data_IF_694246120523
#
_entry.id   IF_694246120523
#
_cell.length_a   1.000
_cell.length_b   1.000
_cell.length_c   1.000
_cell.angle_alpha   90.00
_cell.angle_beta   90.00
_cell.angle_gamma   90.00
#
_symmetry.space_group_name_H-M   'P 1'
#
loop_
_entity.id
_entity.type
_entity.pdbx_description
1 polymer ?
#
# COMPACT_ATOMS: atom_id res chain seq x y z
N UNK A 1 16.15 -13.64 6.04
CA UNK A 1 15.02 -13.38 7.11
C UNK A 1 14.69 -12.06 6.31
N UNK A 2 13.53 -11.92 5.95
CA UNK A 2 12.99 -11.10 5.08
C UNK A 2 11.65 -9.79 6.53
N UNK A 3 12.40 -8.60 6.71
CA UNK A 3 11.31 -8.38 7.62
C UNK A 3 10.09 -8.43 7.58
N UNK A 4 9.11 -8.45 8.12
CA UNK A 4 7.89 -8.37 7.61
C UNK A 4 7.19 -7.13 8.31
N UNK A 5 7.75 -6.38 8.75
CA UNK A 5 7.17 -4.71 9.05
C UNK A 5 6.44 -4.07 8.24
N UNK A 6 7.28 -3.89 7.36
CA UNK A 6 6.05 -3.32 6.29
C UNK A 6 4.97 -3.93 5.63
N UNK A 7 4.66 -5.34 5.50
CA UNK A 7 3.46 -5.96 5.51
C UNK A 7 2.61 -5.74 6.83
N UNK A 8 3.05 -5.64 8.14
CA UNK A 8 2.68 -6.12 8.96
C UNK A 8 1.94 -4.52 9.18
N UNK A 9 2.57 -3.04 9.28
CA UNK A 9 2.10 -1.73 9.10
C UNK A 9 1.09 -1.55 8.03
N UNK A 10 1.40 -2.13 7.14
CA UNK A 10 0.43 -1.98 5.79
C UNK A 10 -1.30 -2.89 5.86
N UNK A 11 -1.21 -3.97 6.91
CA UNK A 11 -2.12 -4.57 7.04
C UNK A 11 -2.47 -3.83 8.09
N UNK A 12 -1.95 -3.23 9.46
CA UNK A 12 -2.77 -2.49 10.62
C UNK A 12 -3.38 -1.57 9.84
N UNK A 13 -2.63 -0.50 8.84
CA UNK A 13 -3.35 0.56 8.09
C UNK A 13 -4.66 -0.15 7.47
N UNK A 14 -4.60 -0.86 6.62
CA UNK A 14 -5.80 -1.48 5.86
C UNK A 14 -7.09 -1.88 7.03
N UNK A 15 -6.34 -2.34 8.41
CA UNK A 15 -7.56 -2.77 9.43
C UNK A 15 -8.34 -1.80 9.65
N UNK A 16 -7.65 -0.49 10.44
CA UNK A 16 -8.10 0.41 11.08
C UNK A 16 -8.96 1.40 10.02
N UNK A 17 -8.53 1.83 8.69
CA UNK A 17 -8.93 2.51 7.79
C UNK A 17 -9.66 2.46 6.90
N UNK A 18 -9.74 0.85 6.64
CA UNK A 18 -10.80 0.59 5.79
C UNK A 18 -11.68 -0.54 6.07
N UNK A 19 -11.50 -1.82 6.99
CA UNK A 19 -12.03 -2.87 7.42
C UNK A 19 -12.81 -2.65 8.40
N UNK A 20 -12.51 -1.94 9.47
CA UNK A 20 -13.22 -1.48 11.12
C UNK A 20 -13.83 -0.67 10.68
N UNK A 21 -13.85 0.68 9.73
CA UNK A 21 -14.91 1.45 9.93
C UNK A 21 -15.90 1.17 8.75
N UNK A 22 -15.61 0.48 7.77
CA UNK A 22 -16.36 -0.11 6.45
C UNK A 22 -17.74 -0.85 6.85
N UNK A 23 -18.81 -0.85 7.05
CA UNK A 23 -19.95 -1.67 7.43
C UNK A 23 -20.22 -2.23 6.05
N UNK A 24 -19.62 -3.38 5.50
CA UNK A 24 -19.73 -3.97 3.89
C UNK A 24 -20.81 -4.70 4.38
N UNK A 25 -22.49 -4.50 2.99
CA UNK A 25 -22.99 -5.41 3.24
C UNK A 25 -22.94 -6.75 2.32
N UNK A 26 -21.67 -7.01 1.55
CA UNK A 26 -21.31 -7.78 0.54
C UNK A 26 -20.04 -8.05 0.36
N UNK A 27 -19.37 -9.02 0.31
CA UNK A 27 -17.98 -9.35 -0.02
C UNK A 27 -17.28 -8.30 -1.51
N UNK A 28 -18.35 -8.45 -2.52
CA UNK A 28 -18.05 -7.76 -3.54
C UNK A 28 -17.61 -6.59 -3.52
N UNK A 29 -18.24 -5.55 -2.30
CA UNK A 29 -18.15 -4.20 -1.80
C UNK A 29 -17.13 -4.12 -0.92
N UNK A 30 -16.82 -5.09 -0.09
CA UNK A 30 -15.66 -5.01 0.39
C UNK A 30 -14.42 -5.27 -0.24
N UNK A 31 -14.06 -6.12 -1.25
CA UNK A 31 -12.85 -6.20 -2.57
C UNK A 31 -12.98 -4.79 -3.63
N UNK A 32 -14.04 -4.22 -3.38
CA UNK A 32 -13.52 -3.11 -4.25
C UNK A 32 -13.76 -2.05 -3.61
N UNK A 33 -13.69 -1.84 -2.29
CA UNK A 33 -13.32 -0.85 -1.20
C UNK A 33 -11.60 -1.29 -0.91
N UNK A 34 -11.66 -2.78 -0.80
CA UNK A 34 -10.29 -2.54 -0.18
C UNK A 34 -9.43 -2.20 -1.27
N UNK A 35 -9.71 -2.79 -3.10
CA UNK A 35 -8.77 -2.26 -4.18
C UNK A 35 -9.01 -0.76 -4.43
N UNK A 36 -9.67 0.25 -4.32
CA UNK A 36 -9.72 1.78 -3.68
C UNK A 36 -8.72 1.73 -2.95
N UNK A 37 -8.78 1.27 -1.83
CA UNK A 37 -7.70 2.05 -0.38
C UNK A 37 -6.51 1.25 -1.01
N UNK A 38 -6.38 0.27 -1.18
CA UNK A 38 -4.79 0.21 -1.60
C UNK A 38 -4.60 0.74 -2.71
N UNK A 39 -4.97 0.92 -3.81
CA UNK A 39 -4.72 2.34 -4.97
C UNK A 39 -3.93 3.23 -4.12
N UNK A 40 -4.98 3.59 -2.87
CA UNK A 40 -4.60 4.89 -2.80
C UNK A 40 -3.31 5.09 -2.15
N UNK A 41 -3.00 4.18 -0.96
CA UNK A 41 -2.23 3.37 -0.27
C UNK A 41 -0.91 3.46 -0.84
N UNK A 42 -0.91 3.13 -2.73
CA UNK A 42 0.11 2.98 -3.36
C UNK A 42 0.34 3.99 -3.91
N UNK A 43 -0.52 4.80 -4.37
CA UNK A 43 0.10 5.47 -5.34
C UNK A 43 -0.31 7.14 -5.42
N UNK A 44 -0.91 7.33 -3.77
CA UNK A 44 -1.28 8.39 -3.62
C UNK A 44 -0.78 9.45 -2.08
N UNK A 45 -0.85 7.98 -1.23
CA UNK A 45 -0.58 8.44 0.09
C UNK A 45 1.10 8.82 0.33
N UNK A 46 1.95 9.96 0.82
CA UNK A 46 3.03 9.96 1.44
C UNK A 46 3.49 9.28 2.81
N UNK A 47 4.78 8.29 2.67
CA UNK A 47 4.58 8.29 3.58
C UNK A 47 5.74 8.10 4.26
N UNK A 48 5.76 8.82 5.66
CA UNK A 48 7.07 9.23 6.16
C UNK A 48 8.47 8.56 6.70
N UNK A 49 7.91 7.29 6.12
CA UNK A 49 9.14 6.20 6.17
C UNK A 49 9.48 5.82 4.82
N UNK A 50 9.21 6.70 4.10
CA UNK A 50 9.61 6.58 2.32
C UNK A 50 10.24 8.20 2.24
N UNK A 51 10.54 8.93 3.43
CA UNK A 51 10.90 10.65 2.91
C UNK A 51 9.75 11.20 2.38
N UNK A 52 8.16 10.77 2.39
CA UNK A 52 7.08 11.34 1.78
C UNK A 52 6.86 11.29 0.54
N UNK A 53 7.50 10.02 -0.10
CA UNK A 53 7.33 9.50 -1.07
C UNK A 53 6.02 8.39 -1.28
N UNK A 54 5.45 7.82 -1.89
CA UNK A 54 4.40 6.68 -2.14
C UNK A 54 5.67 5.28 -2.41
N UNK A 55 4.86 4.25 -1.97
CA UNK A 55 5.44 3.00 -1.99
C UNK A 55 5.69 2.56 -3.66
N UNK A 56 4.65 3.14 -4.41
CA UNK A 56 4.85 2.83 -5.97
C UNK A 56 5.88 3.97 -6.81
N UNK A 57 6.44 4.96 -6.31
CA UNK A 57 7.19 6.34 -6.39
C UNK A 57 8.85 5.38 -5.71
N UNK A 58 9.18 4.73 -5.02
CA UNK A 58 10.32 3.79 -3.96
C UNK A 58 10.57 2.70 -5.36
N UNK A 59 9.24 2.02 -5.30
CA UNK A 59 9.33 0.65 -6.39
C UNK A 59 10.24 1.52 -7.87
N UNK A 60 9.72 2.48 -8.61
CA UNK A 60 10.06 2.37 -9.58
C UNK A 60 11.44 3.41 -9.48
N UNK A 61 11.32 4.10 -8.89
CA UNK A 61 12.85 4.31 -8.64
C UNK A 61 13.96 3.65 -8.42
N UNK A 62 13.56 2.43 -7.68
CA UNK A 62 14.66 1.22 -7.79
C UNK A 62 14.58 0.43 -8.60
N UNK A 63 13.45 0.00 -9.55
CA UNK A 63 13.74 -0.66 -11.06
C UNK A 63 14.09 0.53 -12.36
N UNK A 64 14.43 1.60 -12.05
CA UNK A 64 15.06 2.29 -13.00
C UNK A 64 16.43 2.17 -13.38
N UNK A 65 17.28 1.99 -12.07
CA UNK A 65 18.38 1.58 -11.86
C UNK A 65 18.88 -0.40 -12.19
N UNK A 66 17.90 -0.66 -12.01
CA UNK A 66 18.55 -2.41 -12.33
C UNK A 66 17.91 -2.90 -13.64
N UNK A 67 16.99 -1.87 -14.18
CA UNK A 67 16.66 -2.27 -16.01
C UNK A 67 17.77 -1.40 -16.69
N UNK A 68 18.64 -0.26 -16.72
CA UNK A 68 19.85 0.31 -16.77
C UNK A 68 21.32 -0.71 -17.26
N UNK A 69 21.40 -1.30 -15.75
CA UNK A 69 22.56 -2.23 -15.56
C UNK A 69 22.23 -3.37 -15.76
N UNK A 70 21.02 -3.77 -16.43
CA UNK A 70 21.50 -5.41 -17.12
C UNK A 70 21.32 -5.24 -18.89
#
# INVERSE_FOLDING_TARGET
WRDNVCVERLWRSVKYEEGYLQAYDRISAAHQGLGRYLTFYHQTRPHRALDGKTPEEVYCDNLTPRLTAA
#
